data_IF_195323814781
#
_entry.id   IF_195323814781
#
_cell.length_a   1.000
_cell.length_b   1.000
_cell.length_c   1.000
_cell.angle_alpha   90.00
_cell.angle_beta   90.00
_cell.angle_gamma   90.00
#
_symmetry.space_group_name_H-M   'P 1'
#
loop_
_entity.id
_entity.type
_entity.pdbx_description
1 polymer ?
#
# COMPACT_ATOMS: atom_id res chain seq x y z
N UNK A 1 -23.28 -2.05 -28.45
CA UNK A 1 -22.48 -1.87 -27.53
C UNK A 1 -22.53 -3.45 -26.55
N UNK A 2 -22.29 -4.45 -26.94
CA UNK A 2 -22.49 -5.59 -26.11
C UNK A 2 -21.95 -6.03 -24.85
N UNK A 3 -22.44 -5.31 -24.49
CA UNK A 3 -22.17 -5.10 -22.71
C UNK A 3 -22.46 -6.66 -21.79
N UNK A 4 -21.15 -7.14 -21.53
CA UNK A 4 -20.90 -8.42 -20.68
C UNK A 4 -21.39 -8.32 -19.03
N UNK A 5 -22.18 -7.27 -18.65
CA UNK A 5 -22.73 -6.94 -17.71
C UNK A 5 -23.90 -6.76 -17.56
N UNK A 6 -24.93 -6.82 -16.51
CA UNK A 6 -26.29 -5.94 -16.78
C UNK A 6 -26.22 -5.22 -16.78
N UNK A 7 -27.68 -3.90 -16.61
CA UNK A 7 -27.15 -2.38 -16.39
C UNK A 7 -27.93 -2.50 -14.89
N UNK A 8 -28.67 -3.49 -14.33
CA UNK A 8 -28.97 -3.80 -12.47
C UNK A 8 -27.32 -3.96 -12.25
N UNK A 9 -26.65 -5.03 -12.33
CA UNK A 9 -24.76 -5.06 -11.91
C UNK A 9 -24.09 -4.11 -11.78
N UNK A 10 -24.63 -2.87 -13.12
CA UNK A 10 -23.80 -1.98 -13.21
C UNK A 10 -24.24 -0.77 -12.23
N UNK A 11 -25.50 -0.85 -12.06
CA UNK A 11 -26.11 0.40 -10.63
C UNK A 11 -25.19 -0.04 -9.33
N UNK A 12 -25.47 -1.24 -9.44
CA UNK A 12 -25.04 -1.93 -7.57
C UNK A 12 -23.73 -1.89 -7.76
N UNK A 13 -22.65 -2.09 -8.68
CA UNK A 13 -21.22 -1.76 -8.45
C UNK A 13 -21.21 -0.19 -8.52
N UNK A 14 -21.97 0.70 -8.91
CA UNK A 14 -22.27 2.47 -8.74
C UNK A 14 -22.09 2.13 -7.28
N UNK A 15 -23.99 1.94 -6.67
CA UNK A 15 -24.08 2.00 -5.43
C UNK A 15 -22.93 1.41 -4.41
N UNK A 16 -22.59 0.52 -4.75
CA UNK A 16 -21.15 -0.29 -3.74
C UNK A 16 -20.49 0.86 -3.53
N UNK A 17 -19.37 1.13 -4.68
CA UNK A 17 -18.68 2.42 -4.82
C UNK A 17 -18.85 3.85 -4.16
N UNK A 18 -20.12 3.99 -4.64
CA UNK A 18 -20.47 5.31 -3.73
C UNK A 18 -20.91 5.37 -2.18
N UNK A 19 -20.88 3.94 -1.62
CA UNK A 19 -21.35 3.79 0.05
C UNK A 19 -19.86 3.41 0.14
N UNK A 20 -18.86 2.83 -0.13
CA UNK A 20 -17.37 2.39 0.63
C UNK A 20 -16.15 3.37 -0.34
N UNK A 21 -16.78 4.42 -1.16
CA UNK A 21 -15.66 5.37 -1.61
C UNK A 21 -14.14 5.52 -1.10
N UNK A 22 -14.16 5.50 0.12
CA UNK A 22 -12.90 5.46 1.11
C UNK A 22 -11.99 4.48 0.88
N UNK A 23 -12.98 3.55 1.29
CA UNK A 23 -11.74 2.01 0.82
C UNK A 23 -11.77 1.45 -0.75
N UNK A 24 -12.09 2.02 -1.45
CA UNK A 24 -12.27 1.63 -2.85
C UNK A 24 -10.69 2.97 -3.95
N UNK A 25 -10.80 4.11 -3.01
CA UNK A 25 -9.97 5.06 -2.79
C UNK A 25 -8.37 4.43 -2.53
N UNK A 26 -8.32 3.80 -1.67
CA UNK A 26 -7.20 3.42 -0.91
C UNK A 26 -6.79 2.13 -1.60
N UNK A 27 -7.86 1.26 -2.14
CA UNK A 27 -7.86 0.28 -3.07
C UNK A 27 -6.95 0.27 -4.64
N UNK A 28 -7.48 1.53 -4.50
CA UNK A 28 -7.11 2.01 -5.74
C UNK A 28 -5.61 2.42 -5.72
N UNK A 29 -5.14 3.37 -4.84
CA UNK A 29 -3.89 3.77 -4.64
C UNK A 29 -3.05 2.71 -4.27
N UNK A 30 -3.25 1.45 -3.57
CA UNK A 30 -2.44 0.34 -3.43
C UNK A 30 -1.99 -0.52 -4.66
N UNK A 31 -3.19 -0.24 -5.42
CA UNK A 31 -2.96 -1.27 -6.97
C UNK A 31 -1.62 -0.21 -7.76
N UNK A 32 -2.38 1.52 -7.59
CA UNK A 32 -1.21 2.06 -8.47
C UNK A 32 0.07 2.24 -8.47
N UNK A 33 -0.13 2.57 -6.92
CA UNK A 33 1.15 2.61 -6.72
C UNK A 33 2.76 1.47 -6.63
N UNK A 34 2.02 0.08 -7.14
CA UNK A 34 3.01 -1.19 -7.40
C UNK A 34 3.01 -0.76 -8.84
N UNK A 35 2.07 -0.22 -9.57
CA UNK A 35 2.82 -0.40 -11.16
C UNK A 35 3.48 1.17 -11.32
N UNK A 36 3.61 2.06 -10.44
CA UNK A 36 4.17 3.70 -10.59
C UNK A 36 5.51 3.20 -9.91
N UNK A 37 5.86 2.31 -8.99
CA UNK A 37 7.11 2.17 -8.75
C UNK A 37 8.27 1.11 -9.16
N UNK A 38 7.58 -0.25 -9.78
CA UNK A 38 7.85 -0.91 -10.50
C UNK A 38 8.01 -0.96 -12.35
N UNK A 39 7.81 0.68 -12.77
CA UNK A 39 7.98 0.80 -14.26
C UNK A 39 7.71 1.67 -14.48
N UNK A 40 7.44 3.14 -13.73
CA UNK A 40 7.40 4.61 -14.32
C UNK A 40 8.45 5.85 -12.78
N UNK A 41 8.17 5.26 -12.01
CA UNK A 41 9.06 5.51 -10.96
C UNK A 41 10.30 6.18 -11.42
N UNK A 42 11.12 7.47 -11.44
CA UNK A 42 12.55 7.72 -11.72
C UNK A 42 12.91 7.09 -10.84
N UNK A 43 14.48 7.37 -10.82
CA UNK A 43 15.80 6.78 -10.03
C UNK A 43 15.38 8.18 -8.45
N UNK A 44 15.25 9.16 -8.58
CA UNK A 44 15.03 10.42 -7.72
C UNK A 44 13.89 9.96 -6.87
N UNK A 45 12.76 9.77 -7.94
CA UNK A 45 11.41 9.62 -6.90
C UNK A 45 11.60 8.16 -6.29
N UNK A 46 12.43 7.10 -6.98
CA UNK A 46 12.49 5.66 -5.61
C UNK A 46 13.44 6.10 -4.54
N UNK A 47 14.22 6.83 -4.33
CA UNK A 47 14.87 7.11 -2.98
C UNK A 47 14.40 7.85 -2.39
N UNK A 48 12.94 8.91 -2.80
CA UNK A 48 11.97 10.14 -1.87
C UNK A 48 10.94 8.74 -1.33
N UNK A 49 10.39 7.80 -2.33
CA UNK A 49 9.46 6.86 -1.56
C UNK A 49 10.46 5.92 -0.85
N UNK A 50 11.46 5.21 -0.77
CA UNK A 50 12.34 4.88 0.74
C UNK A 50 12.46 5.55 1.88
N UNK A 51 12.58 7.14 1.94
CA UNK A 51 12.72 7.68 3.07
C UNK A 51 10.78 7.87 3.54
N UNK A 52 10.32 7.97 2.72
CA UNK A 52 8.70 7.97 3.21
C UNK A 52 8.45 6.56 3.31
N UNK A 53 8.35 5.61 3.33
CA UNK A 53 8.40 4.23 3.98
C UNK A 53 9.30 4.18 4.86
N UNK A 54 10.64 4.83 5.63
CA UNK A 54 11.19 4.73 6.67
C UNK A 54 10.47 5.56 7.46
N UNK A 55 10.25 6.32 6.87
CA UNK A 55 9.70 7.72 8.09
C UNK A 55 8.30 6.78 8.32
N UNK A 56 7.45 6.47 7.60
CA UNK A 56 5.74 6.20 8.34
C UNK A 56 5.90 4.55 8.71
N UNK A 57 7.53 3.82 8.72
CA UNK A 57 7.26 2.26 9.25
C UNK A 57 7.63 3.24 11.07
N UNK A 58 8.78 4.32 10.88
CA UNK A 58 9.00 4.65 12.31
C UNK A 58 7.57 5.36 13.01
N UNK A 59 7.12 5.79 12.16
CA UNK A 59 5.84 6.66 13.35
C UNK A 59 5.09 5.28 13.33
N UNK A 60 4.93 4.53 12.80
CA UNK A 60 4.19 2.87 13.54
C UNK A 60 4.54 2.48 14.55
N UNK A 61 5.55 2.22 14.53
CA UNK A 61 6.12 1.45 15.99
C UNK A 61 6.26 2.23 16.93
N UNK A 62 6.01 3.18 16.57
CA UNK A 62 6.27 4.63 17.29
C UNK A 62 4.47 4.81 18.05
N UNK A 63 3.71 4.25 17.03
CA UNK A 63 2.46 4.59 17.70
C UNK A 63 1.82 3.89 18.52
N UNK A 64 0.46 4.85 18.97
CA UNK A 64 -0.11 3.73 20.18
C UNK A 64 -1.27 3.07 20.00
N UNK A 65 -1.15 3.27 18.24
CA UNK A 65 -2.37 1.92 17.70
C UNK A 65 -1.80 0.57 18.04
N UNK A 66 -0.49 -0.06 18.29
CA UNK A 66 0.04 -0.91 18.15
C UNK A 66 0.35 -1.38 19.68
N UNK A 67 0.37 -2.54 20.15
CA UNK A 67 0.78 -2.63 21.55
C UNK A 67 2.38 -3.44 21.14
N UNK A 68 2.95 -3.70 22.57
CA UNK A 68 3.86 -4.00 22.94
C UNK A 68 4.52 -5.15 21.89
N UNK A 69 4.14 -6.03 21.87
CA UNK A 69 4.14 -7.64 21.19
C UNK A 69 4.16 -7.21 19.34
N UNK A 70 3.02 -6.85 19.06
CA UNK A 70 2.60 -6.08 17.56
C UNK A 70 3.98 -5.34 17.11
N UNK A 71 4.74 -4.37 18.31
CA UNK A 71 5.73 -3.52 17.77
C UNK A 71 6.99 -4.54 17.50
N UNK A 72 7.08 -5.62 18.33
CA UNK A 72 8.27 -6.49 18.23
C UNK A 72 8.24 -7.10 17.16
N UNK A 73 7.17 -7.30 16.77
CA UNK A 73 7.07 -8.08 15.71
C UNK A 73 6.75 -7.76 14.65
N UNK A 74 6.71 -6.54 14.35
CA UNK A 74 6.84 -5.25 13.03
C UNK A 74 8.04 -5.24 12.95
N UNK A 75 8.46 -4.94 14.20
CA UNK A 75 10.46 -4.40 13.85
C UNK A 75 11.28 -5.00 13.41
N UNK A 76 10.90 -6.65 14.08
CA UNK A 76 11.48 -7.73 13.49
C UNK A 76 11.30 -8.40 11.90
N UNK A 77 10.27 -7.99 11.47
CA UNK A 77 9.62 -8.36 9.98
C UNK A 77 10.52 -7.05 9.08
N UNK A 78 10.18 -5.95 9.69
CA UNK A 78 11.05 -4.67 8.91
C UNK A 78 12.74 -4.76 9.01
N UNK A 79 13.55 -5.42 9.73
CA UNK A 79 14.91 -5.67 9.91
C UNK A 79 15.09 -6.88 9.02
N UNK A 80 14.13 -7.85 9.04
CA UNK A 80 15.13 -8.97 8.34
C UNK A 80 14.46 -8.35 6.65
N UNK A 81 13.86 -7.93 6.27
CA UNK A 81 13.29 -7.16 4.73
C UNK A 81 14.72 -6.11 4.78
N UNK A 82 15.35 -5.40 5.64
CA UNK A 82 16.29 -5.07 5.28
C UNK A 82 17.62 -6.02 5.35
N UNK A 83 17.93 -6.52 5.75
CA UNK A 83 18.82 -7.55 6.24
C UNK A 83 18.92 -8.40 4.98
N UNK A 84 17.85 -8.51 4.03
CA UNK A 84 18.20 -9.77 2.75
C UNK A 84 18.49 -8.31 1.75
N UNK A 85 17.95 -6.80 1.30
CA UNK A 85 18.47 -6.43 0.70
C UNK A 85 19.71 -6.04 1.30
N UNK A 86 20.72 -5.57 2.25
CA UNK A 86 22.03 -5.77 2.65
C UNK A 86 22.80 -6.95 2.43
N UNK A 87 22.16 -8.04 2.34
CA UNK A 87 23.18 -9.39 1.78
C UNK A 87 23.45 -9.76 0.93
N UNK A 88 22.97 -9.28 -0.21
CA UNK A 88 22.71 -9.26 -2.18
C UNK A 88 24.31 -8.59 -2.46
N UNK A 89 25.39 -8.47 -1.52
CA UNK A 89 26.63 -8.52 -1.73
C UNK A 89 27.44 -9.08 -2.13
#
# INVERSE_FOLDING_TARGET
>A
MNYKTSEAERKAKREYRQRNKDQERIATYRRTTKGYLTKHATFFELIDFQRYIFARINELIDSPEYNSDDKAELEKMYREVLDEFQRRE
#
